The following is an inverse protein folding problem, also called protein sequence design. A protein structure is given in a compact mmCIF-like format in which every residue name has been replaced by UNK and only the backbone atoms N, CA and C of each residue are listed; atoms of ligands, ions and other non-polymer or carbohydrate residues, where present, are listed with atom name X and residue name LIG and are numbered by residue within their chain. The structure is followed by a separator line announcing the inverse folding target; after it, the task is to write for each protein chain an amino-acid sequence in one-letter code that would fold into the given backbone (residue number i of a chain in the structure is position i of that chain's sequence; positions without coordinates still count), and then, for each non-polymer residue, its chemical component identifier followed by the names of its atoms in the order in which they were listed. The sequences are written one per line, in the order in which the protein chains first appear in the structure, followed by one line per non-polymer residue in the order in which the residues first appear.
data_IF_022603454579
#
_entry.id   IF_022603454579
#
_cell.length_a   1.000
_cell.length_b   1.000
_cell.length_c   1.000
_cell.angle_alpha   90.00
_cell.angle_beta   90.00
_cell.angle_gamma   90.00
#
_symmetry.space_group_name_H-M   'P 1'
#
loop_
_entity.id
_entity.type
_entity.pdbx_description
1 polymer ?
#
# COMPACT_ATOMS: atom_id res chain seq x y z
N UNK A 1 -20.46 -58.99 29.83
CA UNK A 1 -20.37 -57.58 30.33
C UNK A 1 -19.62 -57.17 29.16
N UNK A 2 -20.17 -55.95 28.54
CA UNK A 2 -19.65 -54.87 27.56
C UNK A 2 -17.96 -54.52 28.08
N UNK A 3 -17.39 -54.03 26.38
CA UNK A 3 -16.05 -53.80 26.24
C UNK A 3 -15.75 -53.84 24.71
N UNK A 4 -16.41 -52.80 23.86
CA UNK A 4 -15.92 -52.94 22.19
C UNK A 4 -14.88 -52.23 21.72
N UNK A 5 -14.22 -52.62 21.23
CA UNK A 5 -13.13 -52.22 20.18
C UNK A 5 -13.37 -51.06 19.65
N UNK A 6 -11.77 -49.98 20.53
CA UNK A 6 -12.11 -48.34 20.32
C UNK A 6 -10.81 -48.46 18.66
N UNK A 7 -10.86 -49.21 17.70
CA UNK A 7 -10.78 -48.23 16.44
C UNK A 7 -10.88 -46.76 16.42
N UNK A 8 -9.98 -46.28 16.50
CA UNK A 8 -9.29 -44.88 16.56
C UNK A 8 -9.78 -44.56 14.81
N UNK A 9 -10.80 -43.93 14.69
CA UNK A 9 -11.17 -43.67 13.43
C UNK A 9 -10.38 -42.34 12.86
N UNK A 10 -9.01 -42.14 12.35
CA UNK A 10 -8.79 -41.02 11.53
C UNK A 10 -9.53 -39.96 11.26
N UNK A 11 -10.08 -38.64 11.98
CA UNK A 11 -10.91 -37.70 11.52
C UNK A 11 -10.24 -37.12 9.94
N UNK A 12 -10.57 -37.31 9.04
CA UNK A 12 -10.17 -36.56 7.70
C UNK A 12 -10.53 -34.80 7.97
N UNK A 13 -9.39 -34.18 7.24
CA UNK A 13 -9.35 -32.50 7.42
C UNK A 13 -10.73 -32.65 6.99
N UNK A 14 -11.69 -31.32 7.67
CA UNK A 14 -13.69 -30.95 7.47
C UNK A 14 -12.60 -30.08 6.75
N UNK A 15 -13.08 -30.61 5.04
CA UNK A 15 -13.36 -29.54 4.07
C UNK A 15 -13.99 -28.07 4.43
N UNK A 16 -12.97 -27.17 4.65
CA UNK A 16 -13.27 -25.93 4.95
C UNK A 16 -13.91 -24.86 3.87
N UNK A 17 -15.60 -25.71 4.03
CA UNK A 17 -16.53 -25.06 3.42
C UNK A 17 -16.46 -23.58 3.87
N UNK A 18 -16.27 -22.72 1.74
CA UNK A 18 -16.42 -21.59 1.29
C UNK A 18 -16.99 -20.78 2.72
N UNK A 19 -17.02 -19.85 4.04
CA UNK A 19 -17.38 -18.49 3.65
C UNK A 19 -17.02 -17.34 2.96
N UNK A 20 -18.28 -16.90 2.64
CA UNK A 20 -18.21 -16.08 1.63
C UNK A 20 -17.80 -14.88 1.87
N UNK A 21 -17.34 -14.25 1.25
CA UNK A 21 -16.48 -12.40 0.86
C UNK A 21 -17.55 -11.90 1.28
N UNK A 22 -17.05 -11.53 2.57
CA UNK A 22 -17.72 -10.25 3.02
C UNK A 22 -17.07 -8.89 1.98
N UNK A 23 -18.58 -8.78 1.45
CA UNK A 23 -17.53 -7.59 0.82
C UNK A 23 -17.95 -6.21 1.06
N UNK A 24 -16.24 -5.96 1.36
CA UNK A 24 -15.82 -4.95 2.00
C UNK A 24 -16.51 -4.13 1.15
N UNK A 25 -17.22 -3.19 1.49
CA UNK A 25 -18.28 -1.76 0.84
C UNK A 25 -17.18 -0.86 0.07
N UNK A 26 -16.52 -1.28 -0.61
CA UNK A 26 -15.58 -0.27 -1.85
C UNK A 26 -14.13 -0.30 -1.05
N UNK A 27 -13.93 -0.98 -0.38
CA UNK A 27 -12.37 -0.92 -0.09
C UNK A 27 -11.82 -2.33 -1.10
N UNK A 28 -10.05 -1.66 -1.37
CA UNK A 28 -9.30 -2.50 -2.26
C UNK A 28 -7.66 -2.83 -1.57
N UNK A 29 -7.20 -2.95 -1.31
CA UNK A 29 -5.58 -3.54 -0.53
C UNK A 29 -5.05 -3.71 -2.14
N UNK A 30 -4.15 -3.31 -2.16
CA UNK A 30 -3.24 -3.35 -3.39
C UNK A 30 -2.02 -3.38 -3.14
N UNK A 31 -0.55 -4.10 -3.10
CA UNK A 31 0.83 -4.60 -2.63
C UNK A 31 1.57 -3.91 -3.80
N UNK A 32 2.72 -3.45 -3.50
CA UNK A 32 4.27 -3.85 -4.14
C UNK A 32 4.81 -4.66 -4.57
N UNK A 33 5.89 -4.80 -4.66
CA UNK A 33 6.90 -5.98 -4.37
C UNK A 33 7.77 -6.00 -3.32
N UNK A 34 7.58 -4.71 -2.45
CA UNK A 34 8.46 -4.81 -1.11
C UNK A 34 8.31 -5.78 0.06
N UNK A 35 7.03 -6.16 0.66
CA UNK A 35 6.73 -6.93 1.49
C UNK A 35 5.45 -7.60 1.15
N UNK A 36 4.78 -8.64 0.24
CA UNK A 36 3.74 -9.38 0.19
C UNK A 36 3.48 -10.18 1.49
N UNK A 37 4.03 -10.61 1.94
CA UNK A 37 4.48 -11.21 3.74
C UNK A 37 3.23 -10.07 4.31
N UNK A 38 3.58 -8.63 4.67
CA UNK A 38 3.13 -8.14 5.31
C UNK A 38 1.58 -7.44 4.84
N UNK A 39 1.23 -7.85 3.63
CA UNK A 39 -0.33 -7.35 2.98
C UNK A 39 -0.85 -8.37 3.28
N UNK A 40 -0.36 -9.53 3.14
CA UNK A 40 -1.05 -10.63 3.92
C UNK A 40 -1.76 -11.23 4.89
N UNK A 41 -0.81 -10.57 5.61
CA UNK A 41 -0.78 -10.60 7.75
C UNK A 41 -1.69 -8.98 7.72
N UNK A 42 -1.93 -8.17 7.27
CA UNK A 42 -3.15 -7.11 7.06
C UNK A 42 -4.00 -7.49 6.42
N UNK A 43 -4.68 -7.94 5.45
CA UNK A 43 -5.32 -8.35 4.83
C UNK A 43 -6.37 -9.43 5.78
N UNK A 44 -5.50 -10.54 6.29
CA UNK A 44 -6.09 -11.09 7.24
C UNK A 44 -6.82 -10.47 8.59
N UNK A 45 -5.88 -10.22 9.18
CA UNK A 45 -6.28 -9.30 10.24
C UNK A 45 -7.86 -8.54 10.15
N UNK A 46 -7.93 -7.85 9.25
CA UNK A 46 -8.83 -7.23 7.85
C UNK A 46 -10.40 -7.88 7.69
N UNK A 47 -10.13 -9.27 7.65
CA UNK A 47 -11.14 -9.98 7.20
C UNK A 47 -11.37 -10.00 5.32
N UNK A 48 -10.43 -9.38 4.44
CA UNK A 48 -10.03 -9.07 3.41
C UNK A 48 -9.48 -9.81 2.38
N UNK A 49 -9.87 -9.89 1.10
CA UNK A 49 -8.89 -10.34 0.22
C UNK A 49 -7.99 -9.65 -0.43
N UNK A 50 -6.70 -9.37 -0.27
CA UNK A 50 -5.72 -8.85 -1.25
C UNK A 50 -6.10 -8.45 -2.52
N UNK A 51 -5.91 -7.23 -2.88
CA UNK A 51 -6.30 -6.73 -4.32
C UNK A 51 -5.47 -7.28 -5.87
N UNK A 52 -6.30 -7.59 -6.63
CA UNK A 52 -5.67 -8.45 -7.50
C UNK A 52 -4.45 -6.81 -8.79
N UNK A 53 -3.46 -7.00 -8.61
CA UNK A 53 -2.02 -5.67 -9.15
C UNK A 53 -1.31 -6.82 -10.09
N UNK A 54 -0.57 -6.33 -10.82
CA UNK A 54 0.76 -6.83 -10.92
C UNK A 54 2.11 -6.04 -11.41
N UNK A 55 2.63 -6.14 -10.71
CA UNK A 55 3.96 -5.23 -10.43
C UNK A 55 5.19 -5.79 -11.09
N UNK A 56 5.63 -5.23 -11.83
CA UNK A 56 7.03 -6.10 -12.52
C UNK A 56 7.83 -5.33 -13.33
N UNK A 57 9.45 -5.80 -14.03
CA UNK A 57 9.95 -5.34 -14.40
C UNK A 57 9.64 -5.69 -15.91
N UNK A 58 9.93 -4.70 -16.67
CA UNK A 58 9.95 -4.70 -18.22
C UNK A 58 11.58 -5.31 -18.56
N UNK A 59 11.90 -5.74 -19.84
CA UNK A 59 13.31 -5.90 -20.63
C UNK A 59 14.09 -5.08 -20.26
N UNK A 60 13.84 -3.61 -20.20
CA UNK A 60 14.74 -2.27 -20.15
C UNK A 60 14.73 -2.03 -18.61
N UNK A 61 14.13 -3.05 -17.66
CA UNK A 61 14.31 -2.56 -16.25
C UNK A 61 13.49 -1.14 -15.89
N UNK A 62 12.23 -0.56 -16.48
CA UNK A 62 11.44 -0.08 -16.11
C UNK A 62 10.30 -1.08 -15.54
N UNK A 63 9.93 -0.11 -14.79
CA UNK A 63 8.85 -0.49 -13.39
C UNK A 63 7.30 -0.60 -14.64
N UNK A 64 6.39 -1.95 -14.80
CA UNK A 64 5.17 -1.93 -15.20
C UNK A 64 4.15 -1.99 -13.82
N UNK A 65 2.92 -1.73 -14.20
CA UNK A 65 2.01 -1.71 -13.22
C UNK A 65 0.52 -1.87 -13.59
N UNK A 66 0.10 -3.46 -13.51
CA UNK A 66 -1.26 -3.54 -14.17
C UNK A 66 -2.14 -3.47 -12.82
N UNK A 67 -3.31 -3.05 -13.04
CA UNK A 67 -4.43 -3.50 -12.37
C UNK A 67 -5.43 -4.91 -12.98
N UNK A 68 -5.49 -5.58 -12.30
CA UNK A 68 -6.20 -6.76 -12.68
C UNK A 68 -7.85 -7.32 -11.95
N UNK A 69 -8.67 -5.54 -11.31
CA UNK A 69 -9.31 -5.54 -10.91
C UNK A 69 -10.02 -4.12 -10.82
N UNK A 70 -11.24 -4.03 -10.58
CA UNK A 70 -11.63 -2.33 -10.83
C UNK A 70 -11.52 -1.98 -9.56
N UNK A 71 -10.76 -1.03 -9.30
CA UNK A 71 -11.00 0.19 -8.53
C UNK A 71 -11.57 1.28 -8.51
N UNK A 72 -12.44 1.33 -9.18
CA UNK A 72 -13.16 2.28 -9.81
C UNK A 72 -14.34 3.00 -8.17
N UNK A 73 -14.61 3.57 -8.17
CA UNK A 73 -15.38 4.52 -6.74
C UNK A 73 -14.64 3.78 -5.09
N UNK A 74 -13.77 2.77 -5.61
CA UNK A 74 -13.37 2.44 -4.27
C UNK A 74 -12.26 2.90 -3.66
N UNK A 75 -12.23 2.86 -2.36
CA UNK A 75 -10.82 3.80 -1.01
C UNK A 75 -9.72 2.06 -2.00
N UNK A 76 -8.68 2.67 -2.35
CA UNK A 76 -7.72 2.21 -2.50
C UNK A 76 -6.68 2.17 -1.30
N UNK A 77 -6.07 0.82 -0.70
CA UNK A 77 -4.87 1.40 0.16
C UNK A 77 -3.89 0.67 -0.47
N UNK A 78 -2.98 1.13 -0.67
CA UNK A 78 -1.52 0.75 -1.34
C UNK A 78 -0.84 0.43 -0.45
N UNK A 79 -0.26 -0.88 -0.12
CA UNK A 79 0.87 -1.35 0.94
C UNK A 79 2.02 -1.14 0.40
N UNK A 80 3.47 -0.46 0.70
CA UNK A 80 4.92 -0.41 0.39
C UNK A 80 5.65 0.26 1.03
N UNK A 81 6.66 -0.40 1.55
CA UNK A 81 7.49 -0.02 2.28
C UNK A 81 8.94 -0.07 1.66
N UNK A 82 9.68 1.11 1.73
CA UNK A 82 11.92 0.87 1.58
C UNK A 82 12.29 0.05 1.63
N UNK A 83 12.28 -1.05 1.19
CA UNK A 83 13.28 -2.35 0.91
C UNK A 83 14.61 -1.87 0.37
N UNK A 84 15.53 -3.23 -0.03
CA UNK A 84 16.89 -3.04 -0.59
C UNK A 84 17.19 -2.47 -1.82
N UNK A 85 16.26 -1.89 -2.59
CA UNK A 85 15.85 -1.25 -4.04
C UNK A 85 14.89 0.05 -3.57
N UNK A 86 15.12 1.20 -2.59
CA UNK A 86 14.45 2.08 -2.37
C UNK A 86 14.14 2.54 -3.63
N UNK A 87 14.02 2.99 -4.58
CA UNK A 87 14.13 3.89 -5.99
C UNK A 87 13.09 3.59 -6.72
N UNK A 88 12.93 2.01 -6.43
CA UNK A 88 12.44 0.82 -7.85
C UNK A 88 11.12 0.81 -6.74
N UNK A 89 11.10 0.85 -5.19
CA UNK A 89 9.95 0.38 -4.39
C UNK A 89 8.97 2.24 -4.41
N UNK A 90 9.77 3.15 -4.29
CA UNK A 90 8.74 4.09 -4.03
C UNK A 90 8.52 4.89 -6.26
N UNK A 91 8.51 4.09 -6.86
CA UNK A 91 8.19 4.20 -8.66
C UNK A 91 7.29 3.23 -8.85
N UNK A 92 7.16 2.07 -8.15
CA UNK A 92 5.98 1.14 -8.37
C UNK A 92 4.82 1.83 -7.13
N UNK A 93 5.10 2.10 -6.26
CA UNK A 93 4.27 3.18 -5.51
C UNK A 93 3.57 4.33 -5.77
N UNK A 94 4.54 5.06 -7.19
CA UNK A 94 3.82 6.12 -7.62
C UNK A 94 2.98 5.83 -8.73
N UNK A 95 3.71 4.34 -9.41
CA UNK A 95 2.84 4.56 -11.20
C UNK A 95 1.80 3.63 -10.14
N UNK A 96 1.59 2.93 -9.31
CA UNK A 96 0.49 2.04 -8.69
C UNK A 96 -0.63 3.34 -8.09
N UNK A 97 -0.47 4.28 -7.37
CA UNK A 97 -1.23 5.17 -7.04
C UNK A 97 -1.71 6.16 -8.20
N UNK A 98 -0.86 6.38 -9.25
CA UNK A 98 -1.08 7.08 -10.62
C UNK A 98 -2.27 6.41 -11.46
N UNK A 99 -1.87 4.94 -12.04
CA UNK A 99 -2.64 3.45 -11.98
C UNK A 99 -4.53 4.14 -11.23
N UNK A 100 -4.35 3.97 -10.15
CA UNK A 100 -5.19 3.91 -9.16
C UNK A 100 -6.11 5.17 -9.38
N UNK A 101 -5.92 6.38 -9.40
CA UNK A 101 -6.07 7.73 -9.46
C UNK A 101 -6.57 7.67 -10.81
N UNK A 102 -6.16 7.72 -12.12
CA UNK A 102 -6.44 7.26 -13.33
C UNK A 102 -7.74 6.89 -13.64
N UNK A 103 -7.47 5.25 -12.85
CA UNK A 103 -8.92 4.25 -12.72
C UNK A 103 -10.01 4.55 -12.11
N UNK A 104 -10.40 6.04 -11.59
CA UNK A 104 -11.13 7.09 -10.61
C UNK A 104 -11.46 6.26 -9.27
N UNK A 105 -10.20 6.04 -8.67
CA UNK A 105 -10.50 5.56 -7.14
C UNK A 105 -11.08 6.39 -6.44
N UNK A 106 -12.04 6.60 -5.56
CA UNK A 106 -12.57 7.54 -4.59
C UNK A 106 -11.70 8.33 -3.76
N UNK A 107 -10.83 6.84 -3.30
CA UNK A 107 -9.49 7.68 -2.29
C UNK A 107 -8.51 6.65 -2.64
N UNK A 108 -6.91 7.32 -2.68
CA UNK A 108 -5.68 6.69 -2.86
C UNK A 108 -4.75 6.90 -1.75
N UNK A 109 -4.61 5.83 -0.64
CA UNK A 109 -4.31 5.69 0.59
C UNK A 109 -2.64 5.48 0.15
N UNK A 110 -1.48 5.89 0.54
CA UNK A 110 -0.67 4.87 0.50
C UNK A 110 -0.60 4.52 2.10
N UNK A 111 0.19 2.98 1.90
CA UNK A 111 0.54 2.90 3.95
C UNK A 111 2.40 2.71 3.59
N UNK A 112 2.95 3.27 3.97
CA UNK A 112 4.36 2.92 4.32
C UNK A 112 4.54 3.09 5.40
N UNK A 113 4.92 1.34 5.71
CA UNK A 113 5.78 1.39 7.28
C UNK A 113 7.18 2.03 7.79
N UNK A 114 7.53 2.15 6.75
CA UNK A 114 9.20 3.35 7.04
C UNK A 114 8.77 4.15 6.03
N UNK A 115 9.55 5.34 6.46
CA UNK A 115 8.96 6.33 4.40
C UNK A 115 10.59 6.47 3.99
N UNK A 116 10.65 6.18 3.11
CA UNK A 116 12.05 6.55 2.67
C UNK A 116 12.78 7.53 2.40
N UNK A 117 14.08 8.00 2.94
CA UNK A 117 14.27 9.35 2.38
C UNK A 117 14.33 10.40 3.76
N UNK A 118 13.54 9.82 4.43
CA UNK A 118 13.64 10.72 6.07
C UNK A 118 14.16 11.33 6.60
N UNK A 119 15.36 10.61 7.18
CA UNK A 119 16.53 10.84 6.83
C UNK A 119 17.18 12.03 6.79
N UNK A 120 16.72 12.28 5.47
CA UNK A 120 17.34 13.30 4.63
C UNK A 120 16.43 14.69 4.28
N UNK A 121 15.75 14.84 5.34
CA UNK A 121 15.01 15.79 6.06
C UNK A 121 15.45 17.13 6.47
N UNK A 122 16.32 17.50 6.77
CA UNK A 122 17.06 18.80 7.22
C UNK A 122 18.39 19.49 5.93
N UNK A 123 18.59 20.03 5.80
CA UNK A 123 19.05 20.78 4.61
C UNK A 123 20.75 20.81 5.67
N UNK A 124 21.67 19.93 4.98
CA UNK A 124 22.69 20.24 5.10
C UNK A 124 24.01 20.86 3.97
N UNK A 125 24.25 21.80 4.63
CA UNK A 125 25.11 23.07 3.84
C UNK A 125 24.20 23.52 2.24
N UNK A 126 24.82 23.07 1.16
CA UNK A 126 24.74 23.34 -0.04
C UNK A 126 23.61 22.36 -0.35
N UNK A 127 23.67 21.07 0.92
CA UNK A 127 22.63 19.73 0.00
C UNK A 127 20.71 19.88 -0.03
N UNK A 128 20.68 19.40 -0.77
CA UNK A 128 19.17 18.69 -1.38
C UNK A 128 18.43 18.56 -0.33
N UNK A 129 17.12 18.73 -0.14
CA UNK A 129 16.04 17.80 1.12
C UNK A 129 15.54 17.13 0.16
N UNK A 130 16.17 15.47 -0.02
CA UNK A 130 15.54 15.19 -0.69
C UNK A 130 14.01 14.34 -0.48
N UNK A 131 13.68 14.12 1.04
CA UNK A 131 12.56 13.88 1.50
C UNK A 131 11.18 14.93 1.19
N UNK A 132 11.31 15.95 0.85
CA UNK A 132 10.63 17.08 0.65
C UNK A 132 10.40 16.89 -0.93
N UNK A 133 11.51 15.80 -1.75
CA UNK A 133 11.33 15.72 -3.16
C UNK A 133 10.21 14.52 -3.26
N UNK A 134 10.57 13.87 -2.54
CA UNK A 134 9.28 12.19 -2.38
C UNK A 134 8.66 12.99 -1.82
N UNK A 135 8.02 13.69 -0.97
CA UNK A 135 6.71 14.16 -0.80
C UNK A 135 5.55 14.76 -1.48
N UNK A 136 6.53 15.37 -2.64
CA UNK A 136 5.82 16.16 -3.70
C UNK A 136 5.39 15.07 -4.52
N UNK A 137 6.37 14.25 -4.69
CA UNK A 137 6.27 13.04 -5.68
C UNK A 137 4.99 12.31 -5.14
N UNK A 138 4.88 11.86 -4.12
CA UNK A 138 3.82 11.10 -3.46
C UNK A 138 2.13 12.03 -3.78
N UNK A 139 2.31 13.24 -3.62
CA UNK A 139 1.36 13.89 -3.68
C UNK A 139 1.01 14.39 -5.07
N UNK A 140 2.06 14.51 -6.21
CA UNK A 140 1.90 14.61 -7.64
C UNK A 140 0.83 13.22 -8.49
N UNK A 141 1.68 12.06 -7.58
CA UNK A 141 1.20 11.22 -8.06
C UNK A 141 -0.38 10.32 -8.01
N UNK A 142 -1.18 11.36 -6.77
CA UNK A 142 -2.82 11.17 -6.70
C UNK A 142 -3.18 10.76 -5.49
N UNK A 143 -2.30 10.79 -4.67
CA UNK A 143 -2.26 9.94 -3.00
C UNK A 143 -2.75 11.16 -2.13
N UNK A 144 -3.79 10.60 -1.57
CA UNK A 144 -4.44 11.77 -0.72
C UNK A 144 -4.31 11.59 0.62
N UNK A 145 -3.84 10.24 1.36
CA UNK A 145 -3.41 10.01 2.82
C UNK A 145 -1.94 9.72 2.74
N UNK A 146 -1.60 9.32 3.19
CA UNK A 146 -0.03 9.03 3.56
C UNK A 146 -0.60 8.39 5.50
N UNK A 147 -0.01 6.92 5.54
CA UNK A 147 -0.07 6.50 6.63
C UNK A 147 1.29 6.00 7.45
N UNK A 148 2.14 6.46 8.11
CA UNK A 148 3.73 5.63 8.06
C UNK A 148 3.64 5.31 9.65
N UNK A 149 4.61 4.37 10.07
CA UNK A 149 4.68 4.10 11.14
C UNK A 149 6.33 4.81 12.50
N UNK A 150 7.16 4.98 11.37
CA UNK A 150 8.63 5.23 11.47
C UNK A 150 8.50 6.84 11.04
N UNK A 151 8.41 7.65 11.39
CA UNK A 151 9.53 8.73 11.02
C UNK A 151 10.03 9.58 11.82
N UNK A 152 11.51 9.68 11.49
CA UNK A 152 12.84 9.55 12.21
C UNK A 152 12.64 10.87 12.76
N UNK A 153 11.55 11.90 12.56
CA UNK A 153 11.72 13.45 12.29
C UNK A 153 10.22 13.68 12.96
N UNK A 154 9.47 13.65 13.80
CA UNK A 154 8.03 14.31 13.88
C UNK A 154 7.70 15.59 12.43
N UNK A 155 9.02 16.24 13.04
CA UNK A 155 8.79 17.60 12.13
C UNK A 155 8.17 17.28 10.35
N UNK A 156 8.53 15.94 10.15
CA UNK A 156 8.42 15.58 8.48
C UNK A 156 7.02 15.27 8.10
N UNK A 157 6.40 14.39 9.31
CA UNK A 157 5.01 14.29 9.30
C UNK A 157 4.33 15.88 9.14
N UNK A 158 4.57 16.79 10.72
CA UNK A 158 3.81 17.80 10.32
C UNK A 158 4.20 19.04 9.64
N UNK A 159 5.37 19.15 9.24
CA UNK A 159 5.39 20.44 8.20
C UNK A 159 5.75 20.16 6.99
N UNK A 160 5.56 19.00 6.32
CA UNK A 160 5.24 18.81 4.81
C UNK A 160 4.00 17.92 3.89
N UNK A 161 3.86 17.07 5.12
CA UNK A 161 2.58 16.71 4.95
C UNK A 161 1.39 17.22 4.77
N UNK A 162 0.98 17.89 6.62
CA UNK A 162 -0.19 18.64 6.14
C UNK A 162 0.10 19.94 5.24
N UNK A 163 1.49 20.53 4.94
CA UNK A 163 1.15 21.56 3.95
C UNK A 163 0.95 21.28 2.70
N UNK A 164 1.29 20.36 2.26
CA UNK A 164 0.59 19.84 0.76
C UNK A 164 -0.20 19.00 0.71
N UNK A 165 -0.74 18.24 1.33
CA UNK A 165 -2.20 17.33 1.40
C UNK A 165 -3.16 18.69 1.39
N UNK A 166 -3.09 19.76 2.87
CA UNK A 166 -3.71 20.17 2.98
C UNK A 166 -4.12 21.51 1.38
N UNK A 167 -2.62 21.76 1.22
CA UNK A 167 -2.74 23.06 0.07
C UNK A 167 -3.90 22.18 -1.42
N UNK A 168 -3.43 20.89 -1.28
CA UNK A 168 -4.26 20.33 -2.79
C UNK A 168 -5.98 20.76 -2.79
N UNK A 169 -6.79 21.12 -1.51
CA UNK A 169 -7.79 21.82 -1.39
C UNK A 169 -7.93 22.86 -1.87
N UNK A 170 -7.13 23.83 -1.84
CA UNK A 170 -6.88 25.24 -2.52
C UNK A 170 -6.98 25.22 -3.72
N UNK A 171 -5.97 23.93 -4.84
CA UNK A 171 -5.79 24.05 -6.17
C UNK A 171 -6.78 23.55 -7.23
N UNK A 172 -7.67 22.63 -6.74
CA UNK A 172 -9.05 22.56 -6.77
C UNK A 172 -10.04 23.66 -7.27
N UNK A 173 -9.84 25.06 -7.20
CA UNK A 173 -10.39 26.14 -7.68
C UNK A 173 -10.47 26.86 -8.83
N UNK A 174 -9.35 25.76 -9.87
CA UNK A 174 -9.77 26.42 -10.87
C UNK A 174 -10.90 25.64 -11.77
#
# INVERSE_FOLDING_TARGET
MRGCSGLLSARKPSTFIGMGSMRSRGMVILAGNSHPELVNCVCRHLDVQPGKCSVYFRTNRETAVELRETVRGRDVYIIQSGTKDVNNDIMELLILAHASRTACARKVVAVMPYLPYCKQSKRRKRGPITSKLVAKMLCASGIDHLITLDLHAKEIQVRYLYEYFSSRSDLNSW
#
